data_IF_708639765554
#
_entry.id   IF_708639765554
#
_cell.length_a   1.000
_cell.length_b   1.000
_cell.length_c   1.000
_cell.angle_alpha   90.00
_cell.angle_beta   90.00
_cell.angle_gamma   90.00
#
_symmetry.space_group_name_H-M   'P 1'
#
loop_
_entity.id
_entity.type
_entity.pdbx_description
1 polymer ?
#
# COMPACT_ATOMS: atom_id res chain seq x y z
N UNK A 1 -17.48 -6.02 0.48
CA UNK A 1 -16.83 -5.72 1.22
C UNK A 1 -16.45 -4.05 1.91
N UNK A 2 -16.63 -4.32 3.52
CA UNK A 2 -16.27 -3.11 3.92
C UNK A 2 -14.81 -3.02 4.61
N UNK A 3 -14.63 -1.45 4.46
CA UNK A 3 -13.22 -1.25 4.79
C UNK A 3 -13.50 -0.65 6.85
N UNK A 4 -12.52 -1.54 7.17
CA UNK A 4 -12.37 -1.03 9.05
C UNK A 4 -11.26 -0.37 9.03
N UNK A 5 -11.09 0.60 9.66
CA UNK A 5 -10.16 1.47 10.71
C UNK A 5 -9.07 0.53 11.50
N UNK A 6 -8.06 0.61 11.51
CA UNK A 6 -6.94 0.20 12.20
C UNK A 6 -6.77 0.74 13.29
N UNK A 7 -7.65 1.17 13.91
CA UNK A 7 -8.11 2.46 15.51
C UNK A 7 -8.59 2.26 16.31
N UNK A 8 -8.87 2.76 17.27
CA UNK A 8 -10.00 3.03 18.50
C UNK A 8 -10.69 4.09 17.68
N UNK A 9 -10.55 5.12 16.46
CA UNK A 9 -11.43 5.92 16.62
C UNK A 9 -11.72 5.70 14.84
N UNK A 10 -13.19 5.43 14.25
CA UNK A 10 -13.29 5.34 12.95
C UNK A 10 -12.66 6.72 12.30
N UNK A 11 -12.24 6.50 11.00
CA UNK A 11 -11.74 7.07 9.80
C UNK A 11 -12.68 7.05 8.63
N UNK A 12 -12.76 8.45 7.86
CA UNK A 12 -13.81 8.35 6.89
C UNK A 12 -12.64 7.47 5.74
N UNK A 13 -13.75 6.83 4.64
CA UNK A 13 -13.09 5.41 3.90
C UNK A 13 -12.45 6.30 2.62
N UNK A 14 -11.33 5.86 2.11
CA UNK A 14 -10.58 6.39 1.00
C UNK A 14 -11.08 5.69 -0.10
N UNK A 15 -12.08 6.42 -0.64
CA UNK A 15 -12.57 6.76 -1.84
C UNK A 15 -11.89 7.65 -3.49
N UNK A 16 -11.20 8.41 -3.16
CA UNK A 16 -10.85 9.42 -4.07
C UNK A 16 -9.35 9.53 -3.85
N UNK A 17 -8.92 9.96 -5.53
CA UNK A 17 -7.13 10.57 -5.03
C UNK A 17 -7.23 11.42 -4.40
N UNK A 18 -7.87 12.42 -3.75
CA UNK A 18 -7.77 13.76 -2.55
C UNK A 18 -7.99 12.60 -1.65
N UNK A 19 -8.91 11.84 -0.84
CA UNK A 19 -9.04 11.14 0.17
C UNK A 19 -7.50 10.26 0.37
N UNK A 20 -6.99 9.48 -0.59
CA UNK A 20 -5.79 8.84 -0.44
C UNK A 20 -4.71 9.92 0.10
N UNK A 21 -4.30 10.84 -1.01
CA UNK A 21 -3.19 11.99 -0.72
C UNK A 21 -3.38 12.36 0.20
N UNK A 22 -4.48 12.98 1.15
CA UNK A 22 -4.68 13.23 2.71
C UNK A 22 -4.28 11.95 3.20
N UNK A 23 -4.80 11.08 3.37
CA UNK A 23 -4.43 10.11 4.40
C UNK A 23 -2.95 9.20 4.17
N UNK A 24 -1.95 9.54 3.16
CA UNK A 24 -1.12 9.21 3.00
C UNK A 24 0.05 10.50 3.04
N UNK A 25 -0.15 11.43 3.19
CA UNK A 25 0.80 12.43 3.67
C UNK A 25 -0.20 13.14 5.07
N UNK A 26 -0.62 12.53 5.88
CA UNK A 26 -0.96 12.74 7.23
C UNK A 26 -0.95 11.46 7.99
N UNK A 27 -0.44 11.41 9.09
CA UNK A 27 -0.20 10.37 10.38
C UNK A 27 -0.84 9.96 11.58
N UNK A 28 -2.24 9.38 10.86
CA UNK A 28 -3.45 9.31 11.49
C UNK A 28 -2.98 8.07 12.59
N UNK A 29 -3.87 7.66 13.62
CA UNK A 29 -3.91 7.11 15.23
C UNK A 29 -3.97 5.65 14.46
N UNK A 30 -3.17 4.73 14.35
CA UNK A 30 -2.79 3.25 13.80
C UNK A 30 -2.39 2.09 14.74
N UNK A 31 -2.84 1.25 15.31
CA UNK A 31 -2.63 -0.35 16.14
C UNK A 31 -1.20 -0.12 15.31
N UNK A 32 -1.39 -0.55 13.68
CA UNK A 32 0.10 -0.69 13.17
C UNK A 32 0.62 0.12 13.00
N UNK A 33 0.75 1.10 13.46
CA UNK A 33 2.02 2.49 13.48
C UNK A 33 2.41 2.76 14.60
N UNK A 34 3.61 1.66 14.88
CA UNK A 34 4.15 1.69 15.78
C UNK A 34 5.76 1.87 15.84
N UNK A 35 6.53 2.24 16.73
CA UNK A 35 8.32 2.54 16.33
C UNK A 35 8.59 1.46 17.61
N UNK A 36 7.84 0.51 18.31
CA UNK A 36 8.47 -0.36 19.38
C UNK A 36 9.28 -1.46 18.24
N UNK A 37 10.57 -1.26 18.65
CA UNK A 37 11.40 -2.47 17.95
C UNK A 37 11.49 -3.73 18.70
N UNK A 38 11.28 -3.68 19.52
CA UNK A 38 11.44 -5.38 20.73
C UNK A 38 9.92 -5.50 20.11
N UNK A 39 8.87 -5.14 19.91
CA UNK A 39 7.57 -6.09 19.48
C UNK A 39 7.72 -5.92 18.14
N UNK A 40 8.22 -5.83 17.10
CA UNK A 40 8.45 -5.66 15.41
C UNK A 40 9.26 -6.51 15.82
N UNK A 41 10.50 -7.16 16.52
CA UNK A 41 11.25 -7.99 16.61
C UNK A 41 10.96 -9.22 16.67
N UNK A 42 9.69 -9.39 17.27
CA UNK A 42 8.97 -10.78 17.31
C UNK A 42 7.76 -10.91 16.68
N UNK A 43 7.34 -10.25 15.46
CA UNK A 43 6.69 -10.23 14.60
C UNK A 43 7.13 -10.76 13.14
N UNK A 44 8.14 -9.51 12.93
CA UNK A 44 8.62 -9.17 11.64
C UNK A 44 9.75 -10.48 11.32
N UNK A 45 9.47 -11.52 10.38
CA UNK A 45 11.47 -11.98 10.43
C UNK A 45 12.52 -11.04 10.35
N UNK A 46 13.66 -11.40 10.25
CA UNK A 46 14.76 -10.42 10.33
C UNK A 46 14.57 -9.84 9.24
N UNK A 47 14.75 -10.09 7.94
CA UNK A 47 14.80 -9.25 6.76
C UNK A 47 13.72 -8.77 6.32
N UNK A 48 12.95 -8.52 7.51
CA UNK A 48 11.42 -7.27 7.46
C UNK A 48 11.78 -6.48 8.43
N UNK A 49 12.45 -6.39 9.47
CA UNK A 49 12.82 -5.55 10.44
C UNK A 49 13.53 -4.48 10.04
N UNK A 50 14.38 -4.59 8.35
CA UNK A 50 14.72 -3.36 7.72
C UNK A 50 14.00 -2.77 6.82
N UNK A 51 12.77 -2.64 7.00
CA UNK A 51 11.91 -2.07 6.60
C UNK A 51 10.87 -0.91 7.77
N UNK A 52 11.75 -0.20 8.32
CA UNK A 52 10.71 0.82 9.54
C UNK A 52 9.47 1.34 8.90
N UNK A 53 9.73 1.84 7.55
CA UNK A 53 8.80 3.05 7.08
C UNK A 53 7.74 1.89 6.22
N UNK A 54 7.09 0.60 6.75
CA UNK A 54 6.69 0.40 6.15
C UNK A 54 4.70 1.02 6.36
N UNK A 55 4.57 1.82 7.59
CA UNK A 55 3.23 2.73 7.99
C UNK A 55 3.19 3.96 6.79
N UNK A 56 4.19 4.47 6.67
CA UNK A 56 4.21 5.80 5.50
C UNK A 56 5.94 5.59 4.56
N UNK A 57 5.60 4.39 3.25
CA UNK A 57 6.63 4.82 2.62
C UNK A 57 7.16 5.40 1.43
N UNK A 58 7.99 6.07 1.09
CA UNK A 58 8.30 6.93 -0.53
C UNK A 58 9.17 5.54 -1.05
N UNK A 59 8.86 5.66 -2.36
CA UNK A 59 9.48 5.18 -3.34
C UNK A 59 9.78 5.99 -4.58
N UNK A 60 11.01 6.30 -4.70
CA UNK A 60 11.20 7.13 -6.33
C UNK A 60 12.00 6.37 -7.46
N UNK A 61 11.62 6.60 -8.67
CA UNK A 61 12.30 5.97 -9.61
C UNK A 61 12.39 6.84 -10.61
N UNK A 62 13.54 7.29 -11.25
CA UNK A 62 13.98 7.55 -12.14
C UNK A 62 12.99 6.88 -13.74
N UNK A 63 12.69 8.40 -15.06
CA UNK A 63 11.45 7.57 -15.82
C UNK A 63 12.30 6.50 -16.49
N UNK A 64 13.54 6.35 -16.42
CA UNK A 64 13.89 5.25 -17.26
C UNK A 64 14.42 4.18 -16.72
N UNK A 65 14.30 3.90 -15.35
CA UNK A 65 14.24 2.87 -14.55
C UNK A 65 13.07 2.43 -14.29
N UNK A 66 11.94 3.22 -13.87
CA UNK A 66 10.84 2.42 -14.05
C UNK A 66 9.71 1.84 -15.37
N UNK A 67 10.74 2.28 -16.75
CA UNK A 67 10.36 2.05 -17.93
C UNK A 67 11.34 0.18 -17.97
N UNK A 68 12.21 0.19 -17.31
CA UNK A 68 13.27 -0.64 -17.15
C UNK A 68 12.42 -1.96 -16.41
N UNK A 69 11.71 -1.61 -15.08
CA UNK A 69 10.75 -2.29 -14.70
C UNK A 69 9.73 -2.95 -15.19
N UNK A 70 9.29 -1.69 -15.54
CA UNK A 70 7.52 -2.51 -16.38
C UNK A 70 7.91 -3.10 -17.72
N UNK A 71 9.04 -3.09 -18.65
CA UNK A 71 9.77 -4.02 -19.53
C UNK A 71 9.56 -5.30 -19.10
N UNK A 72 10.68 -5.15 -18.16
CA UNK A 72 11.11 -6.83 -17.65
C UNK A 72 10.07 -7.27 -17.01
N UNK A 73 9.35 -6.56 -16.12
CA UNK A 73 8.01 -7.46 -14.90
C UNK A 73 6.52 -7.75 -16.29
N UNK A 74 6.31 -6.51 -16.77
CA UNK A 74 5.31 -7.31 -18.04
C UNK A 74 4.83 -7.48 -18.99
N UNK A 75 6.60 -7.39 -19.99
CA UNK A 75 6.58 -7.87 -21.01
C UNK A 75 6.34 -6.88 -21.89
N UNK A 76 6.15 -6.03 -21.67
CA UNK A 76 5.83 -4.58 -22.62
C UNK A 76 6.66 -3.74 -22.70
N UNK A 77 7.21 -3.10 -23.83
CA UNK A 77 7.86 -1.71 -24.30
C UNK A 77 6.93 -0.59 -23.88
N UNK A 78 6.87 0.21 -23.35
CA UNK A 78 6.04 1.22 -23.50
C UNK A 78 6.45 2.62 -23.99
N UNK A 79 7.87 2.47 -24.35
CA UNK A 79 8.66 3.70 -24.97
C UNK A 79 8.66 4.52 -23.65
N UNK A 80 8.35 5.72 -23.75
CA UNK A 80 8.34 6.45 -23.24
C UNK A 80 7.65 7.01 -22.03
N UNK A 81 7.74 6.66 -20.65
CA UNK A 81 6.90 6.75 -20.14
C UNK A 81 6.04 8.17 -19.50
N UNK A 82 4.94 8.21 -20.06
CA UNK A 82 4.23 9.71 -19.60
C UNK A 82 3.16 9.43 -18.29
N UNK A 83 2.54 9.08 -18.34
CA UNK A 83 1.75 8.68 -17.04
C UNK A 83 1.22 7.56 -16.30
N UNK A 84 1.18 7.21 -15.29
CA UNK A 84 0.85 6.58 -14.17
C UNK A 84 -0.16 7.30 -13.44
N UNK A 85 -1.68 6.19 -13.68
CA UNK A 85 -3.34 6.93 -12.96
C UNK A 85 -3.73 6.14 -12.45
N UNK A 86 -4.02 6.01 -11.28
CA UNK A 86 -5.03 5.08 -10.52
C UNK A 86 -6.22 5.56 -11.11
N UNK A 87 -7.27 4.26 -11.67
CA UNK A 87 -8.15 4.62 -11.77
C UNK A 87 -9.84 4.36 -10.52
N UNK A 88 -8.83 3.03 -10.37
CA UNK A 88 -10.36 2.49 -9.40
C UNK A 88 -9.38 1.99 -8.03
N UNK A 89 -10.19 2.57 -6.96
CA UNK A 89 -9.51 1.86 -5.87
C UNK A 89 -11.00 1.05 -5.01
N UNK A 90 -10.57 0.02 -4.31
CA UNK A 90 -11.23 -1.03 -3.77
C UNK A 90 -11.72 -0.13 -2.30
N UNK A 91 -12.51 -0.95 -1.79
CA UNK A 91 -12.96 -0.45 -0.39
C UNK A 91 -12.11 0.27 0.51
N UNK A 92 -10.71 -0.83 0.85
CA UNK A 92 -9.73 -0.33 1.46
C UNK A 92 -8.85 1.07 1.34
N UNK A 93 -9.35 1.37 -0.13
CA UNK A 93 -8.63 2.51 -0.36
C UNK A 93 -7.43 2.22 -1.28
N UNK A 94 -6.75 0.76 -1.58
CA UNK A 94 -6.24 0.30 -2.29
C UNK A 94 -6.14 0.27 -3.67
N UNK A 95 -5.47 0.72 -4.53
CA UNK A 95 -5.81 0.77 -5.88
C UNK A 95 -5.97 -0.80 -6.41
N UNK A 96 -6.74 -1.20 -7.46
CA UNK A 96 -6.95 -2.72 -8.10
C UNK A 96 -7.20 -2.16 -9.79
N UNK A 97 -7.39 -1.15 -10.01
CA UNK A 97 -6.96 -0.42 -11.67
C UNK A 97 -6.43 0.81 -11.88
N UNK A 98 -4.99 0.39 -12.46
CA UNK A 98 -3.84 1.56 -12.65
C UNK A 98 -4.07 1.48 -14.24
N UNK A 99 -3.56 2.62 -14.63
CA UNK A 99 -3.72 3.39 -15.87
C UNK A 99 -1.89 3.58 -16.26
N UNK A 100 -1.29 2.97 -16.95
CA UNK A 100 0.08 3.20 -17.30
C UNK A 100 0.09 3.57 -18.63
N UNK A 101 0.47 4.79 -19.23
CA UNK A 101 0.85 5.30 -20.50
C UNK A 101 1.70 5.81 -20.84
N UNK A 102 2.85 5.43 -22.18
CA UNK A 102 3.90 5.63 -22.32
C UNK A 102 3.59 5.94 -23.69
N UNK A 103 4.38 6.56 -24.82
CA UNK A 103 4.48 7.01 -26.09
C UNK A 103 4.20 5.73 -26.90
N UNK A 104 4.09 4.51 -27.05
CA UNK A 104 3.77 2.91 -27.43
C UNK A 104 3.18 2.55 -27.40
N UNK A 105 2.44 2.72 -26.07
CA UNK A 105 1.54 1.79 -25.27
C UNK A 105 0.75 2.43 -24.31
N UNK A 106 -0.40 1.91 -24.07
CA UNK A 106 -1.54 2.69 -22.91
C UNK A 106 -2.03 0.83 -22.27
N UNK A 107 -1.93 0.50 -21.12
CA UNK A 107 -2.36 -0.37 -20.43
C UNK A 107 -2.95 -0.40 -19.12
N UNK A 108 -4.09 -1.09 -18.70
CA UNK A 108 -4.94 -0.57 -17.78
C UNK A 108 -4.47 -2.11 -17.12
N UNK A 109 -3.19 -2.09 -15.69
CA UNK A 109 -3.45 -2.94 -14.97
C UNK A 109 -4.18 -3.53 -13.87
N UNK A 110 -4.88 -4.40 -13.68
CA UNK A 110 -5.61 -4.84 -12.95
C UNK A 110 -5.61 -5.37 -11.54
N UNK A 111 -6.04 -5.84 -10.47
CA UNK A 111 -5.86 -6.63 -9.51
C UNK A 111 -4.49 -6.04 -8.65
N UNK A 112 -4.94 -5.77 -7.43
CA UNK A 112 -4.04 -5.39 -6.54
C UNK A 112 -1.96 -5.64 -6.52
N UNK A 113 -1.93 -7.02 -6.73
CA UNK A 113 -1.11 -8.31 -6.74
C UNK A 113 -0.13 -7.93 -7.78
N UNK A 114 -0.75 -7.82 -8.77
CA UNK A 114 -0.06 -7.28 -10.39
C UNK A 114 0.20 -6.07 -10.51
N UNK A 115 -0.18 -4.77 -10.06
CA UNK A 115 0.23 -3.38 -9.69
C UNK A 115 1.19 -3.38 -9.02
N UNK A 116 1.61 -3.71 -7.90
CA UNK A 116 3.03 -4.32 -7.19
C UNK A 116 3.77 -4.93 -7.66
N UNK A 117 4.09 -5.73 -8.32
CA UNK A 117 4.73 -6.29 -9.17
C UNK A 117 4.94 -5.74 -10.38
N UNK A 118 5.03 -4.90 -10.83
CA UNK A 118 5.12 -4.58 -12.03
C UNK A 118 5.62 -2.85 -11.74
N UNK A 119 5.09 -2.48 -10.30
CA UNK A 119 5.79 -1.06 -10.42
C UNK A 119 7.37 -1.19 -8.98
N UNK A 120 8.06 -2.53 -9.71
CA UNK A 120 9.16 -2.64 -8.20
C UNK A 120 9.84 -4.22 -8.68
N UNK A 121 10.87 -3.78 -8.84
CA UNK A 121 12.05 -5.35 -8.94
C UNK A 121 11.75 -6.27 -8.04
N UNK A 122 10.93 -6.00 -6.82
CA UNK A 122 10.75 -7.12 -5.87
C UNK A 122 9.33 -7.35 -5.96
N UNK A 123 8.70 -6.62 -4.96
CA UNK A 123 7.34 -5.83 -4.87
C UNK A 123 7.22 -4.57 -4.55
N UNK A 124 6.25 -3.44 -4.53
CA UNK A 124 5.81 -2.88 -3.70
C UNK A 124 4.95 -3.49 -2.46
N UNK A 125 5.49 -2.37 -1.74
CA UNK A 125 4.91 -2.79 -0.56
C UNK A 125 3.20 -3.15 -0.37
N UNK A 126 2.43 -1.62 -0.96
CA UNK A 126 1.39 -2.06 -1.17
C UNK A 126 0.72 -0.93 -2.13
N UNK A 127 -0.54 -1.49 -2.56
CA UNK A 127 -0.77 -0.74 -3.78
C UNK A 127 -1.86 0.67 -3.13
N UNK A 128 -1.84 0.70 -2.02
CA UNK A 128 -2.23 1.83 -1.34
C UNK A 128 -0.98 3.23 -1.52
N UNK A 129 -1.25 3.86 -2.23
CA UNK A 129 -0.35 5.33 -2.72
C UNK A 129 -0.58 6.05 -3.93
N UNK A 130 0.00 7.14 -3.81
CA UNK A 130 -0.28 7.93 -4.86
C UNK A 130 1.17 8.09 -5.54
N UNK A 131 0.98 8.58 -7.49
CA UNK A 131 2.00 9.33 -7.53
C UNK A 131 1.99 10.47 -7.84
N UNK A 132 3.24 10.78 -7.80
CA UNK A 132 3.94 12.40 -7.79
C UNK A 132 4.65 12.12 -9.35
N UNK A 133 4.91 12.68 -10.10
CA UNK A 133 5.78 13.07 -11.64
C UNK A 133 5.98 13.98 -11.26
N UNK A 134 7.58 14.80 -11.37
CA UNK A 134 8.84 15.45 -11.25
C UNK A 134 9.46 15.68 -12.52
N UNK A 135 9.21 17.23 -13.14
CA UNK A 135 9.75 17.15 -14.51
C UNK A 135 11.04 17.98 -14.51
N UNK A 136 11.44 17.57 -15.48
CA UNK A 136 13.15 18.24 -15.63
C UNK A 136 12.51 19.76 -16.30
N UNK A 137 13.57 20.68 -16.54
CA UNK A 137 13.80 22.06 -16.99
C UNK A 137 13.38 22.42 -18.33
N UNK A 138 13.08 20.83 -18.97
CA UNK A 138 13.03 20.73 -20.43
C UNK A 138 11.51 20.45 -20.53
N UNK A 139 10.47 20.26 -19.28
CA UNK A 139 9.11 19.83 -19.47
C UNK A 139 8.70 17.95 -19.67
N UNK A 140 10.42 17.41 -19.36
CA UNK A 140 10.41 15.92 -19.97
C UNK A 140 9.94 15.64 -18.08
N UNK A 141 9.21 14.28 -18.15
CA UNK A 141 9.25 13.44 -17.08
C UNK A 141 10.48 13.11 -16.62
N UNK A 142 11.26 13.49 -14.98
CA UNK A 142 11.96 12.96 -15.02
C UNK A 142 12.18 11.85 -13.89
N UNK A 143 11.30 12.00 -12.73
CA UNK A 143 10.88 11.09 -11.50
C UNK A 143 9.74 10.66 -11.44
N UNK A 144 9.24 9.56 -11.15
CA UNK A 144 7.81 9.14 -10.70
C UNK A 144 7.75 9.19 -8.90
N UNK A 145 7.31 9.91 -7.89
CA UNK A 145 7.49 9.46 -7.20
C UNK A 145 5.96 9.00 -6.44
N UNK A 146 6.79 7.45 -6.08
CA UNK A 146 5.17 6.93 -4.81
C UNK A 146 4.80 7.13 -3.60
N UNK A 147 4.26 7.94 -2.67
CA UNK A 147 3.82 7.99 -1.60
C UNK A 147 2.96 7.13 -1.62
N UNK A 148 3.29 6.08 -0.54
CA UNK A 148 2.45 4.82 -0.04
C UNK A 148 2.48 4.23 1.44
N UNK A 149 1.62 3.70 1.88
CA UNK A 149 1.51 3.28 3.39
C UNK A 149 0.89 1.54 3.28
N UNK A 150 1.26 1.21 4.36
CA UNK A 150 1.05 0.04 4.64
C UNK A 150 2.16 -1.08 3.83
N UNK A 151 2.10 -2.24 4.19
CA UNK A 151 1.93 -3.44 3.82
C UNK A 151 1.30 -4.76 3.64
N UNK A 152 1.30 -5.09 2.78
CA UNK A 152 0.83 -6.90 2.49
C UNK A 152 -0.61 -5.95 1.43
N UNK A 153 -1.77 -7.41 1.26
CA UNK A 153 -3.02 -7.09 0.64
C UNK A 153 -3.94 -6.05 1.23
N UNK A 154 -3.88 -6.28 2.75
CA UNK A 154 -4.77 -5.26 2.94
C UNK A 154 -6.28 -5.88 3.44
N UNK A 155 -6.68 -7.27 3.42
CA UNK A 155 -7.45 -7.97 3.55
C UNK A 155 -7.23 -9.19 4.84
N UNK A 156 -8.11 -8.83 5.99
CA UNK A 156 -8.43 -9.67 7.23
C UNK A 156 -7.47 -9.19 8.49
N UNK A 157 -6.63 -9.57 8.85
CA UNK A 157 -6.23 -9.12 10.26
C UNK A 157 -4.78 -8.40 9.84
N UNK A 158 -4.63 -7.14 10.50
CA UNK A 158 -3.01 -6.73 10.62
C UNK A 158 -2.22 -7.38 11.44
N UNK A 159 -1.14 -7.91 11.25
CA UNK A 159 -0.52 -8.65 12.07
C UNK A 159 0.05 -7.75 13.01
N UNK A 160 0.76 -6.93 12.52
CA UNK A 160 1.53 -5.49 13.37
C UNK A 160 0.26 -4.91 14.14
N UNK A 161 -1.23 -4.84 13.81
CA UNK A 161 -1.54 -3.84 14.22
C UNK A 161 -2.37 -4.93 15.65
N UNK A 162 -2.49 -6.24 15.57
CA UNK A 162 -3.43 -7.05 15.82
C UNK A 162 -2.31 -7.52 17.15
N UNK A 163 -0.46 -7.61 17.43
CA UNK A 163 0.36 -7.71 18.23
C UNK A 163 0.44 -5.87 19.20
N UNK A 164 -0.04 -5.04 18.46
CA UNK A 164 0.01 -4.40 19.18
C UNK A 164 -1.41 -3.90 20.21
N UNK A 165 -2.43 -4.29 19.82
CA UNK A 165 -3.70 -4.49 20.88
C UNK A 165 -3.39 -5.74 21.49
N UNK A 166 -2.88 -6.70 21.08
CA UNK A 166 -2.23 -7.65 22.73
C UNK A 166 -1.40 -7.02 23.27
N UNK A 167 -0.37 -6.32 22.85
CA UNK A 167 0.47 -5.45 24.19
C UNK A 167 -0.26 -4.07 24.43
N UNK A 168 -1.00 -4.19 24.19
CA UNK A 168 -2.27 -2.87 24.63
C UNK A 168 -3.00 -3.72 25.76
N UNK A 169 -3.15 -4.69 26.03
CA UNK A 169 -3.99 -5.80 26.97
C UNK A 169 -5.35 -6.21 26.29
N UNK A 170 -5.13 -5.83 24.62
CA UNK A 170 -6.87 -6.74 24.27
C UNK A 170 -6.67 -8.05 23.81
N UNK A 171 -7.98 -8.84 24.51
CA UNK A 171 -7.96 -10.17 24.29
C UNK A 171 -7.95 -10.61 22.87
N UNK A 172 -7.83 -11.95 22.79
CA UNK A 172 -7.96 -12.39 21.43
C UNK A 172 -9.43 -11.91 20.66
N UNK A 173 -10.49 -12.18 21.75
CA UNK A 173 -11.78 -12.50 21.08
C UNK A 173 -12.23 -10.50 20.77
N UNK A 174 -11.71 -9.94 21.43
CA UNK A 174 -11.74 -8.20 21.10
C UNK A 174 -10.47 -8.23 19.08
N UNK A 175 -9.56 -8.72 19.53
CA UNK A 175 -8.82 -8.54 18.36
C UNK A 175 -9.42 -8.94 17.26
N UNK A 176 -9.87 -9.99 17.44
CA UNK A 176 -10.66 -10.83 15.97
C UNK A 176 -11.93 -9.92 16.01
N UNK A 177 -12.62 -9.77 16.47
CA UNK A 177 -13.76 -8.91 16.38
C UNK A 177 -13.59 -7.95 15.84
N UNK A 178 -12.84 -6.80 15.79
CA UNK A 178 -11.97 -5.77 15.16
C UNK A 178 -11.48 -6.12 13.79
N UNK A 179 -10.82 -6.88 13.40
CA UNK A 179 -10.54 -7.11 12.57
C UNK A 179 -11.41 -7.90 11.01
N UNK A 180 -12.52 -9.10 12.19
CA UNK A 180 -13.09 -9.88 10.91
C UNK A 180 -14.59 -9.49 12.16
N UNK A 181 -15.28 -8.17 11.18
CA UNK A 181 -16.62 -7.29 11.95
C UNK A 181 -17.56 -8.65 11.53
N UNK A 182 -18.57 -9.17 12.41
CA UNK A 182 -19.26 -10.09 12.51
C UNK A 182 -19.44 -11.76 12.46
N UNK A 183 -17.92 -12.13 12.72
CA UNK A 183 -17.73 -13.22 13.15
C UNK A 183 -17.57 -13.47 14.50
N UNK A 184 -18.13 -14.96 14.24
CA UNK A 184 -18.59 -15.67 15.33
C UNK A 184 -17.58 -16.81 16.08
N UNK A 185 -16.90 -16.87 17.08
CA UNK A 185 -16.01 -17.79 17.48
C UNK A 185 -16.32 -18.84 18.12
N UNK A 186 -16.34 -19.97 17.82
CA UNK A 186 -16.84 -21.17 18.11
C UNK A 186 -15.33 -22.43 18.71
N UNK A 187 -15.82 -22.60 19.55
CA UNK A 187 -15.28 -24.32 20.15
C UNK A 187 -15.62 -25.32 19.43
N UNK A 188 -14.74 -25.74 18.60
CA UNK A 188 -15.42 -26.88 18.70
C UNK A 188 -15.03 -28.19 18.64
N UNK A 189 -13.90 -28.42 19.86
CA UNK A 189 -13.60 -29.19 20.89
C UNK A 189 -12.83 -28.45 21.68
#
# INVERSE_FOLDING_TARGET
LQSITDSGRPHPPVSSETDAADWLFSTPPAYCNTTDKALLGRILPAFDQETPNFYRWQVTYTRQELEAILKKKSGIDFGELRHIIPLERGPSGRIYKLKITGSQKSVIVGKELEIRRWLSESHLFSSAFVVISEHAADGGIQHFIFHGGGWGHGVGLCQIGAAVMAAKGHKTEEILAHYFTGAILRKFY
#
